data_IF_085921699224
#
_entry.id   IF_085921699224
#
_cell.length_a   1.000
_cell.length_b   1.000
_cell.length_c   1.000
_cell.angle_alpha   90.00
_cell.angle_beta   90.00
_cell.angle_gamma   90.00
#
_symmetry.space_group_name_H-M   'P 1'
#
loop_
_entity.id
_entity.type
_entity.pdbx_description
1 polymer ?
#
# COMPACT_ATOMS: atom_id res chain seq x y z
N UNK A 1 -22.80 -6.19 -51.47
CA UNK A 1 -22.81 -8.13 -51.89
C UNK A 1 -22.02 -8.94 -50.65
N UNK A 2 -22.09 -9.47 -50.17
CA UNK A 2 -21.18 -10.48 -49.18
C UNK A 2 -21.75 -10.19 -47.67
N UNK A 3 -22.50 -10.77 -47.06
CA UNK A 3 -22.24 -11.16 -45.50
C UNK A 3 -21.62 -12.08 -45.56
N UNK A 4 -20.61 -11.80 -44.11
CA UNK A 4 -20.08 -12.88 -43.32
C UNK A 4 -20.45 -12.88 -41.77
N UNK A 5 -20.81 -13.99 -42.04
CA UNK A 5 -21.73 -14.22 -40.29
C UNK A 5 -20.49 -15.21 -39.32
N UNK A 6 -20.17 -14.74 -38.31
CA UNK A 6 -19.42 -15.06 -37.75
C UNK A 6 -19.83 -15.73 -36.21
N UNK A 7 -19.93 -17.27 -36.32
CA UNK A 7 -20.73 -18.11 -35.64
C UNK A 7 -19.86 -18.16 -34.12
N UNK A 8 -19.74 -17.39 -33.50
CA UNK A 8 -19.17 -17.76 -31.98
C UNK A 8 -19.75 -18.90 -31.38
N UNK A 9 -18.37 -19.70 -31.07
CA UNK A 9 -19.57 -21.30 -30.10
C UNK A 9 -19.08 -21.08 -28.31
N UNK A 10 -20.18 -20.42 -27.92
CA UNK A 10 -19.81 -20.45 -26.69
C UNK A 10 -19.60 -21.58 -25.88
N UNK A 11 -18.72 -22.04 -25.38
CA UNK A 11 -18.77 -23.36 -24.33
C UNK A 11 -18.82 -22.61 -22.88
N UNK A 12 -19.60 -22.99 -22.08
CA UNK A 12 -19.65 -23.24 -20.91
C UNK A 12 -19.55 -24.10 -20.18
N UNK A 13 -18.27 -24.10 -19.18
CA UNK A 13 -17.57 -25.07 -18.70
C UNK A 13 -18.80 -24.83 -17.03
N UNK A 14 -19.36 -25.30 -16.13
CA UNK A 14 -20.20 -25.95 -15.56
C UNK A 14 -19.31 -26.54 -14.02
N UNK A 15 -18.45 -26.01 -13.37
CA UNK A 15 -18.14 -26.33 -12.27
C UNK A 15 -18.80 -26.41 -10.86
N UNK A 16 -19.53 -27.85 -10.83
CA UNK A 16 -19.97 -27.95 -9.31
C UNK A 16 -19.07 -28.12 -8.43
N UNK A 17 -19.20 -27.22 -7.59
CA UNK A 17 -18.54 -27.55 -6.09
C UNK A 17 -20.02 -27.80 -4.90
N UNK A 18 -19.66 -29.40 -4.57
CA UNK A 18 -20.21 -30.08 -3.83
C UNK A 18 -19.91 -29.49 -2.61
N UNK A 19 -21.11 -28.41 -1.94
CA UNK A 19 -20.55 -28.07 -0.06
C UNK A 19 -21.30 -29.61 0.67
N UNK A 20 -19.60 -29.61 1.51
CA UNK A 20 -20.34 -30.91 2.43
C UNK A 20 -20.28 -30.45 4.02
N UNK A 21 -21.49 -30.05 4.25
CA UNK A 21 -21.43 -29.63 5.87
C UNK A 21 -21.15 -30.63 6.40
N UNK A 22 -20.64 -30.41 7.59
CA UNK A 22 -20.01 -30.80 8.86
C UNK A 22 -21.04 -29.68 9.98
N UNK A 23 -21.71 -30.83 10.36
CA UNK A 23 -22.53 -30.64 11.73
C UNK A 23 -21.19 -31.34 12.94
N UNK A 24 -21.10 -30.12 14.04
CA UNK A 24 -20.72 -31.08 15.21
C UNK A 24 -20.29 -29.92 16.06
N UNK A 25 -21.42 -29.91 17.42
CA UNK A 25 -21.35 -29.54 18.23
C UNK A 25 -21.44 -30.08 19.23
N UNK A 26 -20.41 -30.00 20.52
CA UNK A 26 -21.03 -30.71 21.57
C UNK A 26 -20.42 -29.29 22.79
N UNK A 27 -21.57 -28.98 23.66
CA UNK A 27 -21.48 -27.85 25.01
C UNK A 27 -20.82 -28.86 26.37
N UNK A 28 -20.03 -28.59 26.99
CA UNK A 28 -19.71 -28.89 28.05
C UNK A 28 -19.04 -27.67 28.55
N UNK A 29 -19.88 -27.21 29.85
CA UNK A 29 -19.80 -27.19 31.31
C UNK A 29 -18.49 -27.18 31.89
N UNK A 30 -18.64 -26.15 32.47
CA UNK A 30 -17.97 -25.21 34.02
C UNK A 30 -17.88 -26.06 35.13
N UNK A 31 -17.65 -26.07 36.04
CA UNK A 31 -17.55 -26.35 37.29
C UNK A 31 -16.95 -25.25 38.35
N UNK A 32 -17.80 -24.43 39.20
CA UNK A 32 -16.74 -23.26 39.98
C UNK A 32 -16.50 -24.30 40.68
N UNK A 33 -15.48 -23.73 41.29
CA UNK A 33 -14.37 -24.68 42.82
C UNK A 33 -13.09 -23.30 43.26
N UNK A 34 -13.61 -22.47 44.26
CA UNK A 34 -12.94 -22.32 45.40
C UNK A 34 -11.64 -22.90 46.07
N UNK A 35 -11.84 -21.22 46.63
CA UNK A 35 -10.95 -20.72 47.37
C UNK A 35 -9.67 -21.89 47.84
N UNK A 36 -8.60 -21.47 47.96
CA UNK A 36 -7.33 -21.25 48.99
C UNK A 36 -6.31 -20.76 48.92
N UNK A 37 -6.05 -20.15 49.98
CA UNK A 37 -5.17 -19.06 50.60
C UNK A 37 -4.02 -19.68 50.95
N UNK A 38 -2.50 -19.73 50.22
CA UNK A 38 -1.60 -20.32 51.44
C UNK A 38 -0.74 -18.83 51.09
N UNK A 39 -0.40 -17.99 52.31
CA UNK A 39 0.67 -17.38 52.78
C UNK A 39 1.93 -18.17 52.96
N UNK A 40 3.48 -17.81 52.38
CA UNK A 40 4.37 -18.55 52.68
C UNK A 40 5.23 -17.14 53.17
N UNK A 41 5.33 -16.86 54.23
CA UNK A 41 6.82 -16.06 54.40
C UNK A 41 7.81 -16.58 54.46
N UNK A 42 8.94 -16.40 54.01
CA UNK A 42 10.40 -16.82 53.92
C UNK A 42 11.40 -15.02 54.06
N UNK A 43 11.73 -15.30 55.20
CA UNK A 43 13.11 -14.44 56.06
C UNK A 43 13.98 -14.22 55.06
N UNK A 44 14.74 -12.83 55.07
CA UNK A 44 16.03 -12.57 55.42
C UNK A 44 17.36 -13.28 55.44
N UNK A 45 18.21 -12.44 54.41
CA UNK A 45 19.66 -12.07 54.77
C UNK A 45 20.02 -11.33 54.65
N UNK A 46 20.65 -10.66 55.05
CA UNK A 46 21.60 -8.96 55.42
C UNK A 46 23.24 -9.96 55.09
N UNK A 47 23.65 -9.52 53.87
CA UNK A 47 24.89 -9.62 54.04
C UNK A 47 25.73 -8.05 53.34
N UNK A 48 26.03 -7.26 54.43
CA UNK A 48 26.76 -6.24 54.27
C UNK A 48 28.05 -6.13 53.55
N UNK A 49 28.43 -5.47 52.32
CA UNK A 49 30.02 -5.20 52.25
C UNK A 49 29.71 -3.95 51.53
N UNK A 50 30.53 -3.09 52.12
CA UNK A 50 30.82 -1.62 51.30
C UNK A 50 32.34 -1.78 50.99
N UNK A 51 32.85 -0.11 50.78
CA UNK A 51 32.80 -0.06 49.06
C UNK A 51 34.20 -0.30 48.37
N UNK A 52 34.14 -0.21 46.97
CA UNK A 52 35.44 0.18 46.74
C UNK A 52 34.99 1.01 45.07
N UNK A 53 35.25 2.02 45.55
CA UNK A 53 35.73 3.17 44.79
C UNK A 53 36.58 2.94 43.53
N UNK A 54 36.04 2.84 41.92
CA UNK A 54 36.71 3.39 40.78
C UNK A 54 35.51 4.06 39.43
N UNK A 55 35.96 4.56 39.40
CA UNK A 55 35.07 5.98 38.77
C UNK A 55 35.57 5.19 37.54
N UNK A 56 34.97 4.78 36.59
CA UNK A 56 35.05 5.49 34.79
C UNK A 56 34.03 5.35 33.72
N UNK A 57 33.55 6.55 33.73
CA UNK A 57 32.41 7.05 32.81
C UNK A 57 31.79 6.21 31.69
N UNK A 58 31.71 5.02 32.12
CA UNK A 58 30.71 4.50 30.63
C UNK A 58 29.72 5.32 30.20
N UNK A 59 29.64 5.74 29.25
CA UNK A 59 28.59 6.51 28.00
C UNK A 59 27.74 5.58 28.02
N UNK A 60 26.92 5.75 28.08
CA UNK A 60 25.22 5.15 28.42
C UNK A 60 25.47 4.01 26.95
N UNK A 61 25.01 3.17 25.87
CA UNK A 61 25.53 2.68 24.77
C UNK A 61 24.32 3.03 24.37
N UNK A 62 22.95 2.66 25.45
CA UNK A 62 21.52 2.98 24.74
C UNK A 62 21.02 4.61 24.30
N UNK A 63 22.01 5.98 24.39
CA UNK A 63 21.82 6.65 24.22
C UNK A 63 22.61 6.77 22.87
N UNK A 64 23.24 6.21 22.82
CA UNK A 64 24.32 6.09 20.85
C UNK A 64 23.34 5.41 20.01
N UNK A 65 21.92 4.17 20.83
CA UNK A 65 21.31 3.46 19.71
C UNK A 65 20.30 4.19 19.26
N UNK A 66 19.83 5.08 20.13
CA UNK A 66 18.53 5.96 19.70
C UNK A 66 18.99 6.98 18.63
N UNK A 67 20.13 7.84 18.64
CA UNK A 67 20.85 8.28 17.48
C UNK A 67 20.60 7.80 16.60
N UNK A 68 20.94 6.26 15.78
CA UNK A 68 21.31 5.62 14.81
C UNK A 68 19.61 5.98 14.00
N UNK A 69 18.86 5.43 15.03
CA UNK A 69 17.54 5.31 14.71
C UNK A 69 16.66 6.73 14.13
N UNK A 70 17.09 7.55 14.20
CA UNK A 70 16.52 8.88 13.57
C UNK A 70 16.94 8.74 12.20
N UNK A 71 15.57 8.20 11.58
CA UNK A 71 15.35 7.73 10.11
C UNK A 71 15.74 8.95 9.27
N UNK A 72 17.18 8.53 8.26
CA UNK A 72 17.84 9.57 7.42
C UNK A 72 17.13 9.76 6.89
N UNK A 73 16.74 11.14 7.10
CA UNK A 73 15.47 11.87 6.00
C UNK A 73 15.97 11.10 4.41
N UNK A 74 15.30 10.18 3.92
CA UNK A 74 15.78 9.68 2.22
C UNK A 74 15.53 10.77 1.38
N UNK A 75 14.28 12.15 2.02
CA UNK A 75 13.69 13.21 1.11
C UNK A 75 13.85 14.36 1.59
N UNK A 76 14.24 15.49 1.14
CA UNK A 76 13.31 16.63 0.85
C UNK A 76 12.24 17.58 0.69
N UNK A 77 11.78 16.67 0.12
CA UNK A 77 10.18 17.05 -0.73
C UNK A 77 8.98 17.00 0.54
N UNK A 78 7.87 17.53 0.67
CA UNK A 78 7.15 17.84 1.31
C UNK A 78 6.63 16.43 1.74
N UNK A 79 6.13 15.64 2.89
CA UNK A 79 5.32 14.54 3.08
C UNK A 79 4.22 14.09 3.94
N UNK A 80 2.96 13.74 3.79
CA UNK A 80 2.40 13.26 4.24
C UNK A 80 2.48 11.52 4.81
N UNK A 81 2.79 11.40 6.35
CA UNK A 81 3.09 9.94 6.19
C UNK A 81 2.21 9.12 7.50
N UNK A 82 1.18 8.22 6.59
CA UNK A 82 0.63 7.45 8.32
C UNK A 82 1.22 6.81 9.45
N UNK A 83 1.00 7.16 10.52
CA UNK A 83 1.73 7.19 11.53
C UNK A 83 1.09 5.67 12.47
N UNK A 84 1.94 4.61 12.60
CA UNK A 84 1.07 3.09 13.30
C UNK A 84 0.55 3.71 14.46
N UNK A 85 -0.67 3.32 14.50
CA UNK A 85 -1.06 3.31 15.75
C UNK A 85 -1.87 1.95 16.11
N UNK A 86 -1.21 1.31 17.46
CA UNK A 86 -1.98 0.10 17.90
C UNK A 86 -3.26 -0.05 17.93
N UNK A 87 -4.08 -1.08 17.29
CA UNK A 87 -4.92 -1.33 17.18
C UNK A 87 -6.14 -0.33 17.20
N UNK A 88 -6.54 -0.14 15.70
CA UNK A 88 -7.50 1.39 15.55
C UNK A 88 -8.69 1.00 15.24
N UNK A 89 -9.55 2.02 14.93
CA UNK A 89 -10.33 1.91 14.30
C UNK A 89 -10.23 2.27 13.14
N UNK A 90 -10.82 1.39 11.99
CA UNK A 90 -11.01 1.19 10.75
C UNK A 90 -11.00 2.80 9.92
N UNK A 91 -12.31 3.62 10.85
CA UNK A 91 -12.42 5.13 10.64
C UNK A 91 -11.91 5.82 10.88
N UNK A 92 -10.34 5.87 11.33
CA UNK A 92 -9.56 6.72 11.54
C UNK A 92 -8.06 6.44 11.28
N UNK A 93 -7.81 7.42 10.71
CA UNK A 93 -6.22 7.32 10.45
C UNK A 93 -5.31 8.49 11.30
N UNK A 94 -4.24 8.51 11.42
CA UNK A 94 -2.80 8.93 11.85
C UNK A 94 -1.71 9.50 11.29
N UNK A 95 -1.51 10.75 10.74
CA UNK A 95 -0.92 11.00 9.98
C UNK A 95 0.10 11.99 10.54
N UNK A 96 1.09 12.19 9.77
CA UNK A 96 2.32 12.80 10.60
C UNK A 96 2.75 13.72 8.80
N UNK A 97 3.14 15.75 9.66
CA UNK A 97 3.60 16.10 8.20
C UNK A 97 4.91 16.04 8.25
N UNK A 98 5.91 16.05 7.12
CA UNK A 98 7.31 16.05 7.47
C UNK A 98 7.60 17.35 6.35
N UNK A 99 8.38 17.84 6.61
CA UNK A 99 9.37 18.73 5.65
C UNK A 99 8.33 19.81 4.99
N UNK A 100 7.42 20.67 5.93
CA UNK A 100 6.71 21.26 5.84
C UNK A 100 5.66 21.87 7.11
N UNK A 101 5.38 22.83 7.28
CA UNK A 101 4.87 23.38 8.66
C UNK A 101 3.40 23.89 7.90
N UNK A 102 2.93 23.29 7.61
CA UNK A 102 1.20 23.99 7.74
C UNK A 102 0.45 23.78 9.43
N UNK A 103 -0.34 24.64 9.20
CA UNK A 103 -1.21 24.75 10.28
C UNK A 103 -2.76 23.65 10.37
N UNK A 104 -2.89 23.40 8.96
CA UNK A 104 -3.49 22.14 9.16
C UNK A 104 -3.60 21.12 7.72
N UNK A 105 -4.52 20.04 8.10
CA UNK A 105 -4.30 19.07 7.07
C UNK A 105 -5.85 19.23 6.64
N UNK A 106 -5.90 19.62 5.22
CA UNK A 106 -7.27 19.09 4.32
C UNK A 106 -7.77 17.98 3.61
N UNK A 107 -8.72 17.82 3.89
CA UNK A 107 -9.45 16.46 3.63
C UNK A 107 -10.71 16.34 3.33
N UNK A 108 -10.50 15.92 1.44
CA UNK A 108 -11.40 15.78 0.70
C UNK A 108 -11.72 14.20 0.48
N UNK A 109 -13.32 14.29 0.40
CA UNK A 109 -13.31 12.96 -0.01
C UNK A 109 -15.11 12.83 -1.13
N UNK A 110 -14.94 12.03 -1.87
CA UNK A 110 -15.70 11.95 -3.47
C UNK A 110 -16.92 11.79 -2.93
N UNK A 111 -17.65 11.22 -1.92
CA UNK A 111 -19.31 10.81 -1.41
C UNK A 111 -18.98 11.03 0.28
N UNK A 112 -20.25 11.82 0.44
CA UNK A 112 -20.91 11.67 1.82
C UNK A 112 -21.43 13.04 1.83
N UNK A 113 -21.70 13.85 3.50
CA UNK A 113 -22.52 14.56 3.83
C UNK A 113 -21.91 15.86 3.09
N UNK A 114 -22.73 16.86 2.12
CA UNK A 114 -22.12 18.05 1.38
C UNK A 114 -20.75 18.98 2.24
N UNK A 115 -21.41 19.01 3.46
CA UNK A 115 -20.41 19.73 4.91
C UNK A 115 -19.12 19.08 5.01
N UNK A 116 -18.85 17.62 4.77
CA UNK A 116 -17.92 17.00 5.32
C UNK A 116 -16.90 16.61 4.14
N UNK A 117 -17.67 16.84 2.72
CA UNK A 117 -17.22 16.64 2.24
C UNK A 117 -15.55 17.03 1.54
N UNK A 118 -15.27 18.62 2.39
CA UNK A 118 -14.22 19.38 2.50
C UNK A 118 -13.72 19.36 4.26
N UNK A 119 -12.97 18.80 4.72
CA UNK A 119 -12.42 19.19 6.27
C UNK A 119 -11.04 19.90 6.52
N UNK A 120 -10.89 20.42 7.33
CA UNK A 120 -9.63 20.57 7.72
C UNK A 120 -9.67 19.82 9.25
N UNK A 121 -8.32 19.94 9.49
CA UNK A 121 -7.83 19.21 10.82
C UNK A 121 -6.42 20.05 11.32
N UNK A 122 -6.09 20.59 12.61
CA UNK A 122 -4.68 21.09 12.72
C UNK A 122 -4.23 19.81 13.13
N UNK A 123 -2.85 20.58 12.78
CA UNK A 123 -1.71 19.85 12.38
C UNK A 123 -0.99 19.48 14.18
N UNK A 124 -0.26 18.25 14.83
CA UNK A 124 -0.24 18.58 16.00
C UNK A 124 1.39 17.45 15.96
N UNK A 125 2.07 17.59 16.78
CA UNK A 125 3.19 17.34 16.80
C UNK A 125 3.46 15.67 16.53
N UNK A 126 2.18 15.12 17.79
CA UNK A 126 2.08 13.88 17.87
C UNK A 126 1.25 13.14 16.66
N UNK A 127 0.51 14.04 16.02
CA UNK A 127 0.19 13.95 14.56
C UNK A 127 -1.31 13.85 14.03
N UNK A 128 -1.69 14.01 13.39
CA UNK A 128 -2.97 15.00 12.99
C UNK A 128 -4.18 13.45 13.07
N UNK A 129 -5.13 13.60 13.65
CA UNK A 129 -5.74 12.37 13.38
C UNK A 129 -7.17 13.35 12.54
N UNK A 130 -7.38 11.79 11.66
CA UNK A 130 -8.32 12.17 10.82
C UNK A 130 -9.37 11.42 10.56
N UNK A 131 -10.69 11.05 10.08
CA UNK A 131 -11.79 10.34 10.29
C UNK A 131 -12.26 9.97 8.96
N UNK A 132 -12.85 9.08 8.12
CA UNK A 132 -13.87 8.79 7.54
C UNK A 132 -14.79 10.38 7.38
N UNK A 133 -15.38 10.18 6.25
CA UNK A 133 -16.47 11.22 6.11
C UNK A 133 -17.51 10.67 6.87
N UNK A 134 -18.12 9.28 6.67
CA UNK A 134 -18.91 9.06 7.01
C UNK A 134 -19.18 8.07 7.54
N UNK A 135 -19.42 6.82 8.94
CA UNK A 135 -19.16 5.66 9.07
C UNK A 135 -20.15 4.98 7.90
N UNK A 136 -19.55 3.87 7.27
CA UNK A 136 -19.12 2.90 6.09
C UNK A 136 -19.90 3.63 4.57
N UNK A 137 -19.89 4.99 4.77
CA UNK A 137 -19.30 5.54 3.31
C UNK A 137 -17.82 6.22 2.97
N UNK A 138 -17.50 6.62 1.78
CA UNK A 138 -16.11 6.87 1.43
C UNK A 138 -15.00 6.25 1.76
N UNK A 139 -14.23 5.51 0.78
CA UNK A 139 -13.23 4.64 1.23
C UNK A 139 -12.32 5.14 0.61
N UNK A 140 -11.63 6.21 -0.31
CA UNK A 140 -10.99 7.18 -0.52
C UNK A 140 -10.80 8.67 0.03
N UNK A 141 -9.55 9.53 0.50
CA UNK A 141 -9.51 10.21 1.41
C UNK A 141 -8.76 11.06 0.43
N UNK A 142 -8.80 12.45 -0.06
CA UNK A 142 -7.12 12.97 -0.46
C UNK A 142 -7.07 13.75 0.33
N UNK A 143 -5.87 13.59 0.89
CA UNK A 143 -5.07 14.76 2.02
C UNK A 143 -3.94 15.57 1.60
N UNK A 144 -4.61 16.66 2.19
CA UNK A 144 -3.46 17.55 1.15
C UNK A 144 -2.97 18.59 2.55
N UNK A 145 -1.89 19.16 2.81
CA UNK A 145 -1.00 19.85 3.45
C UNK A 145 -0.03 20.91 2.32
N UNK A 146 -0.50 22.16 3.08
CA UNK A 146 -0.63 23.58 2.43
C UNK A 146 0.41 24.59 3.45
N UNK A 147 1.31 25.26 2.98
CA UNK A 147 2.19 25.78 3.13
C UNK A 147 2.60 27.14 2.86
N UNK A 148 2.31 28.50 2.80
CA UNK A 148 2.07 29.68 1.69
C UNK A 148 3.27 30.42 2.86
N UNK A 149 4.24 30.85 1.83
CA UNK A 149 5.53 31.75 2.39
C UNK A 149 5.55 33.05 1.40
N UNK A 150 6.28 33.95 1.75
CA UNK A 150 6.34 35.02 0.81
C UNK A 150 7.33 34.58 -0.76
N UNK A 151 6.46 34.63 -1.67
CA UNK A 151 6.87 34.25 -2.97
C UNK A 151 7.18 32.69 -3.56
N UNK A 152 6.33 31.68 -2.36
CA UNK A 152 6.45 30.54 -2.16
C UNK A 152 5.01 29.86 -1.98
N UNK A 153 4.47 28.66 -2.64
CA UNK A 153 3.57 27.77 -2.21
C UNK A 153 4.38 26.44 -2.00
N UNK A 154 4.32 25.45 -0.91
CA UNK A 154 4.49 24.42 -1.21
C UNK A 154 3.45 23.45 -0.31
N UNK A 155 2.97 22.04 -1.35
CA UNK A 155 1.91 21.63 -1.20
C UNK A 155 2.29 19.87 -1.03
N UNK A 156 1.94 19.23 0.05
CA UNK A 156 2.05 17.91 0.30
C UNK A 156 1.02 16.98 -0.21
N UNK A 157 0.71 16.20 -0.85
CA UNK A 157 -0.34 15.43 -0.87
C UNK A 157 -0.35 13.30 -0.56
N UNK A 158 -1.40 13.19 -0.29
CA UNK A 158 -1.67 11.66 -0.17
C UNK A 158 -2.62 11.06 -0.54
N UNK A 159 -3.04 9.98 -0.21
CA UNK A 159 -4.13 9.12 -0.31
C UNK A 159 -4.80 8.52 1.19
N UNK A 160 -5.97 8.52 1.41
CA UNK A 160 -6.13 7.57 2.68
C UNK A 160 -6.79 6.81 2.53
N UNK A 161 -6.94 5.24 2.70
CA UNK A 161 -8.15 4.73 2.38
C UNK A 161 -8.40 4.09 4.05
N UNK A 162 -9.84 4.14 3.85
CA UNK A 162 -10.81 3.48 4.94
C UNK A 162 -11.85 2.33 5.22
N UNK A 163 -10.86 1.68 4.36
CA UNK A 163 -11.91 0.43 4.34
C UNK A 163 -13.43 0.16 4.14
N UNK A 164 -13.81 1.01 4.07
CA UNK A 164 -15.19 1.25 3.14
C UNK A 164 -15.69 0.97 2.03
N UNK A 165 -16.61 0.09 1.64
CA UNK A 165 -17.33 0.24 0.59
C UNK A 165 -17.61 1.40 -0.20
N UNK A 166 -17.33 1.29 -1.88
CA UNK A 166 -17.16 2.34 -2.70
C UNK A 166 -16.65 2.55 -3.97
N UNK A 167 -16.94 3.31 -4.41
CA UNK A 167 -16.65 3.75 -6.06
C UNK A 167 -14.91 3.93 -6.22
N UNK A 168 -14.77 3.68 -7.40
CA UNK A 168 -13.07 4.30 -7.77
C UNK A 168 -13.10 5.67 -7.72
N UNK A 169 -11.92 6.45 -7.07
CA UNK A 169 -12.13 7.56 -6.50
C UNK A 169 -11.55 8.60 -7.79
N UNK A 170 -12.68 8.10 -8.73
CA UNK A 170 -12.11 9.13 -9.65
C UNK A 170 -12.47 10.51 -9.66
N UNK A 171 -14.00 10.61 -9.43
CA UNK A 171 -14.35 12.28 -9.21
C UNK A 171 -13.44 12.79 -8.01
N UNK A 172 -13.18 12.85 -7.08
CA UNK A 172 -12.50 13.22 -5.99
C UNK A 172 -11.16 13.40 -6.99
N UNK A 173 -10.10 12.32 -7.53
CA UNK A 173 -9.15 12.80 -8.47
C UNK A 173 -9.01 13.76 -9.28
N UNK A 174 -10.16 14.25 -10.04
CA UNK A 174 -10.55 14.93 -11.11
C UNK A 174 -11.17 16.46 -10.44
N UNK A 175 -11.58 16.72 -9.29
CA UNK A 175 -11.51 17.46 -8.59
C UNK A 175 -10.25 18.54 -7.92
N UNK A 176 -10.29 20.45 -8.26
CA UNK A 176 -9.07 20.51 -8.33
C UNK A 176 -8.99 20.88 -6.49
N UNK A 177 -7.98 20.67 -5.93
CA UNK A 177 -7.20 20.88 -4.58
C UNK A 177 -6.52 21.58 -4.75
N UNK A 178 -5.45 22.17 -5.68
CA UNK A 178 -4.31 23.00 -5.29
C UNK A 178 -4.40 23.65 -6.90
N UNK A 179 -3.39 24.77 -6.69
CA UNK A 179 -2.93 25.09 -7.85
C UNK A 179 -1.98 24.42 -8.47
N UNK A 180 -1.03 23.63 -8.30
CA UNK A 180 -0.38 22.57 -8.47
C UNK A 180 -0.50 21.24 -8.44
N UNK A 181 -0.71 20.37 -9.05
CA UNK A 181 -1.20 18.70 -8.36
C UNK A 181 -0.76 18.29 -9.57
N UNK A 182 -0.45 16.72 -8.56
CA UNK A 182 0.43 15.90 -9.01
C UNK A 182 -1.07 14.65 -8.70
N UNK A 183 -1.74 13.70 -9.95
CA UNK A 183 -2.94 13.52 -10.01
C UNK A 183 -2.49 11.98 -10.60
N UNK A 184 -2.59 10.86 -9.23
CA UNK A 184 -2.97 9.56 -10.09
C UNK A 184 -3.94 9.26 -11.22
N UNK A 185 -3.37 8.15 -12.18
CA UNK A 185 -4.10 7.93 -13.05
C UNK A 185 -4.29 6.31 -13.60
N UNK A 186 -4.62 5.55 -12.69
CA UNK A 186 -5.58 5.79 -11.89
C UNK A 186 -5.08 5.76 -10.36
N UNK A 187 -5.43 6.00 -9.37
CA UNK A 187 -4.79 5.50 -7.65
C UNK A 187 -5.66 4.11 -7.90
N UNK A 188 -4.26 3.16 -7.17
CA UNK A 188 -4.53 1.76 -7.00
C UNK A 188 -5.79 1.54 -5.87
N UNK A 189 -6.60 0.36 -6.33
CA UNK A 189 -7.59 0.01 -5.86
C UNK A 189 -7.34 -0.37 -4.56
N UNK A 190 -8.03 -0.89 -3.41
CA UNK A 190 -7.86 -1.63 -2.11
C UNK A 190 -6.85 -3.17 -2.01
N UNK A 191 -7.37 -3.59 -3.36
CA UNK A 191 -6.31 -4.79 -3.24
C UNK A 191 -5.10 -4.41 -4.39
N UNK A 192 -4.92 -3.22 -5.03
CA UNK A 192 -3.85 -3.16 -5.45
C UNK A 192 -2.76 -2.50 -4.87
N UNK A 193 -1.39 -2.20 -5.60
CA UNK A 193 -0.43 -1.02 -5.27
C UNK A 193 0.41 -0.93 -6.63
N UNK A 194 1.23 0.32 -6.34
CA UNK A 194 1.87 0.68 -6.89
C UNK A 194 3.14 -0.76 -7.09
N UNK A 195 3.85 -0.81 -7.77
CA UNK A 195 4.80 -2.09 -7.95
C UNK A 195 5.94 -1.86 -8.60
N UNK A 196 7.20 -2.35 -8.25
CA UNK A 196 8.24 -2.66 -9.31
C UNK A 196 7.94 -3.01 -10.76
N UNK A 197 8.83 -2.31 -11.47
CA UNK A 197 8.79 -2.44 -13.26
C UNK A 197 7.29 -2.07 -13.53
N UNK A 198 6.26 -1.95 -12.41
CA UNK A 198 5.13 -1.07 -13.50
C UNK A 198 5.28 0.14 -13.72
N UNK A 199 4.52 0.00 -14.97
CA UNK A 199 3.94 1.92 -14.94
C UNK A 199 3.36 2.06 -14.82
N UNK A 200 2.91 3.50 -14.25
CA UNK A 200 1.48 3.98 -13.48
C UNK A 200 1.76 5.26 -14.36
N UNK A 201 0.30 5.85 -14.52
CA UNK A 201 0.63 7.09 -14.95
C UNK A 201 -0.32 8.59 -14.05
N UNK A 202 0.14 9.46 -14.14
CA UNK A 202 -0.22 10.60 -13.01
C UNK A 202 -0.23 11.86 -14.58
N UNK A 203 -1.26 12.78 -13.98
CA UNK A 203 -1.30 14.26 -14.71
C UNK A 203 -0.51 15.29 -14.26
N UNK A 204 0.17 16.02 -14.35
CA UNK A 204 0.51 17.48 -14.05
C UNK A 204 -0.63 18.54 -14.01
N UNK A 205 -1.05 19.03 -13.35
CA UNK A 205 -1.80 20.11 -13.96
C UNK A 205 -1.63 21.50 -13.30
N UNK A 206 -1.29 22.76 -13.66
CA UNK A 206 -1.58 24.01 -12.53
C UNK A 206 -2.93 25.08 -12.99
N UNK A 207 -3.87 25.19 -12.03
CA UNK A 207 -5.25 25.76 -11.89
C UNK A 207 -6.05 24.97 -13.19
N UNK A 208 -5.71 23.93 -12.87
CA UNK A 208 -7.03 22.50 -13.12
C UNK A 208 -6.62 22.23 -14.99
N UNK A 209 -5.30 22.99 -15.50
CA UNK A 209 -5.17 23.16 -16.72
C UNK A 209 -4.00 22.42 -16.66
N UNK A 210 -3.61 21.05 -17.84
CA UNK A 210 -2.55 20.28 -17.76
C UNK A 210 -1.17 20.72 -17.96
N UNK A 211 -0.36 20.73 -17.84
CA UNK A 211 0.95 21.13 -17.92
C UNK A 211 2.11 20.54 -18.63
N UNK A 212 2.43 20.84 -19.61
CA UNK A 212 3.33 20.15 -20.76
C UNK A 212 4.33 20.59 -20.53
N UNK A 213 5.44 19.35 -21.06
CA UNK A 213 7.08 19.69 -21.07
C UNK A 213 7.55 19.84 -19.73
N UNK A 214 6.85 19.43 -18.24
CA UNK A 214 7.00 19.29 -17.47
C UNK A 214 7.84 18.59 -16.53
N UNK A 215 9.15 18.54 -15.72
CA UNK A 215 9.69 17.30 -15.00
C UNK A 215 8.71 16.54 -13.43
N UNK A 216 8.75 15.92 -13.31
CA UNK A 216 8.12 15.04 -12.58
C UNK A 216 9.30 14.25 -11.80
N UNK A 217 9.56 14.72 -10.83
CA UNK A 217 10.62 13.88 -9.93
C UNK A 217 9.99 12.81 -8.89
N UNK A 218 10.89 11.48 -8.94
CA UNK A 218 10.56 10.56 -8.53
C UNK A 218 11.85 10.21 -7.57
N UNK A 219 11.58 10.41 -6.13
CA UNK A 219 12.41 9.56 -5.13
C UNK A 219 11.97 8.47 -4.07
N UNK A 220 12.82 7.75 -3.87
CA UNK A 220 12.06 6.55 -2.91
C UNK A 220 12.85 6.13 -1.55
N UNK A 221 12.24 5.54 -0.49
CA UNK A 221 13.29 5.55 0.40
C UNK A 221 14.05 4.73 0.40
N UNK A 222 14.36 4.16 -0.19
CA UNK A 222 15.97 3.19 -1.19
C UNK A 222 16.71 4.04 -1.24
N UNK A 223 16.62 4.82 -1.90
CA UNK A 223 17.43 6.16 -2.32
C UNK A 223 17.98 6.50 -3.61
N UNK A 224 16.83 5.46 -4.62
CA UNK A 224 16.61 5.87 -6.41
C UNK A 224 15.73 7.31 -6.47
N UNK A 225 16.18 8.16 -7.12
CA UNK A 225 15.69 9.27 -8.04
C UNK A 225 15.89 9.41 -9.03
N UNK A 226 14.89 9.31 -9.72
CA UNK A 226 14.68 9.32 -11.31
C UNK A 226 13.61 10.81 -11.66
N UNK A 227 13.83 10.95 -12.73
CA UNK A 227 12.90 12.51 -13.72
C UNK A 227 12.18 11.59 -14.99
N UNK A 228 11.33 12.18 -14.83
CA UNK A 228 10.25 11.78 -16.40
C UNK A 228 9.55 13.23 -16.82
N UNK A 229 9.00 13.16 -18.15
CA UNK A 229 8.81 14.18 -18.53
C UNK A 229 6.99 14.06 -18.93
N UNK A 230 6.27 15.26 -18.67
CA UNK A 230 5.10 15.41 -18.99
C UNK A 230 4.87 15.99 -20.22
N UNK A 231 3.48 14.62 -21.39
CA UNK A 231 3.53 15.23 -22.41
C UNK A 231 2.76 16.42 -22.68
N UNK A 232 1.89 16.65 -24.12
CA UNK A 232 0.67 17.45 -24.28
C UNK A 232 0.09 18.18 -23.35
N UNK A 233 -0.44 16.93 -23.09
CA UNK A 233 -1.89 16.59 -22.15
C UNK A 233 -0.83 16.29 -20.67
N UNK A 234 -0.14 16.94 -20.48
CA UNK A 234 -0.24 16.83 -19.05
C UNK A 234 0.44 15.55 -18.55
N UNK A 235 0.29 14.64 -18.88
CA UNK A 235 0.59 13.26 -18.86
C UNK A 235 1.77 12.83 -18.50
N UNK A 236 2.50 12.31 -17.38
CA UNK A 236 3.97 11.23 -17.00
C UNK A 236 3.60 9.66 -16.71
N UNK A 237 4.16 9.10 -17.63
CA UNK A 237 4.37 7.61 -17.21
C UNK A 237 5.38 7.18 -16.58
N UNK A 238 5.09 7.17 -14.95
CA UNK A 238 6.16 6.71 -14.31
C UNK A 238 6.69 5.12 -14.15
N UNK A 239 8.06 4.90 -14.78
CA UNK A 239 8.41 3.33 -14.04
C UNK A 239 8.79 3.12 -12.51
N UNK A 240 8.11 2.64 -12.02
CA UNK A 240 8.76 2.38 -10.59
C UNK A 240 10.00 1.44 -10.76
N UNK A 241 11.09 1.51 -10.33
CA UNK A 241 12.40 1.61 -9.79
C UNK A 241 12.67 -0.15 -9.42
N UNK A 242 13.29 -1.02 -9.36
CA UNK A 242 13.60 -2.27 -8.77
C UNK A 242 14.28 -2.08 -7.41
N UNK A 243 13.78 -1.45 -6.46
CA UNK A 243 14.57 -1.50 -5.08
C UNK A 243 14.94 -2.31 -3.99
N UNK A 244 13.60 -3.75 -4.33
CA UNK A 244 13.33 -4.46 -3.04
C UNK A 244 14.35 -5.68 -3.42
N UNK A 245 15.23 -6.18 -2.88
CA UNK A 245 15.93 -6.41 -3.05
C UNK A 245 15.02 -8.48 -2.85
N UNK A 246 15.68 -9.59 -3.35
CA UNK A 246 15.01 -10.73 -3.30
C UNK A 246 14.66 -11.11 -2.21
N UNK A 247 13.46 -11.76 -1.60
CA UNK A 247 13.42 -12.18 -0.34
C UNK A 247 14.39 -13.81 -0.37
N UNK A 248 14.73 -13.35 0.85
CA UNK A 248 15.80 -14.38 1.14
C UNK A 248 15.05 -15.59 1.67
N UNK A 249 15.36 -17.07 0.83
CA UNK A 249 14.61 -18.05 1.06
C UNK A 249 14.44 -18.67 2.60
N UNK A 250 16.10 -18.24 3.50
CA UNK A 250 15.87 -18.72 4.61
C UNK A 250 15.06 -18.34 5.70
N UNK A 251 14.96 -16.94 5.29
CA UNK A 251 13.74 -16.15 6.83
C UNK A 251 12.38 -16.02 5.58
N UNK A 252 11.72 -17.36 4.98
CA UNK A 252 10.69 -17.26 4.68
C UNK A 252 9.67 -17.77 5.65
N UNK A 253 10.30 -18.49 6.61
CA UNK A 253 9.14 -18.97 8.10
C UNK A 253 9.03 -17.95 8.85
N UNK A 254 9.60 -16.29 8.61
CA UNK A 254 9.10 -15.40 9.83
C UNK A 254 8.01 -14.25 8.57
N UNK A 255 6.43 -15.37 8.27
CA UNK A 255 5.43 -15.08 7.53
C UNK A 255 4.54 -14.12 8.47
N UNK A 256 4.88 -13.92 9.58
CA UNK A 256 4.13 -12.73 10.65
C UNK A 256 4.48 -11.39 9.70
N UNK A 257 5.31 -10.58 8.61
CA UNK A 257 5.81 -9.70 8.76
C UNK A 257 4.72 -9.73 7.59
N UNK A 258 3.91 -8.63 7.59
CA UNK A 258 2.72 -8.11 6.36
C UNK A 258 3.99 -7.85 5.13
N UNK A 259 2.94 -7.45 4.11
CA UNK A 259 3.32 -7.21 2.77
C UNK A 259 4.50 -6.59 3.05
N UNK A 260 5.66 -6.64 2.25
CA UNK A 260 6.72 -5.41 2.33
C UNK A 260 6.68 -4.48 1.26
N UNK A 261 6.38 -3.52 1.64
CA UNK A 261 5.95 -1.73 1.19
C UNK A 261 7.37 -0.47 1.18
N UNK A 262 7.82 -0.14 0.30
CA UNK A 262 8.13 1.08 0.36
C UNK A 262 7.91 2.36 0.18
N UNK A 263 8.40 3.56 0.82
CA UNK A 263 7.62 4.76 0.16
C UNK A 263 8.71 5.58 -1.04
N UNK A 264 7.52 6.09 -1.54
CA UNK A 264 8.05 7.00 -2.67
C UNK A 264 7.55 8.62 -2.46
N UNK A 265 7.88 9.46 -2.91
CA UNK A 265 7.35 10.89 -3.18
C UNK A 265 7.77 11.17 -5.12
N UNK A 266 6.77 11.65 -5.70
CA UNK A 266 6.92 12.56 -6.54
C UNK A 266 6.77 13.83 -6.36
N UNK A 267 7.56 14.88 -6.96
CA UNK A 267 7.24 15.91 -6.67
C UNK A 267 7.52 16.75 -8.64
N UNK A 268 6.92 18.25 -8.16
CA UNK A 268 7.00 18.59 -9.60
C UNK A 268 7.33 20.25 -8.74
N UNK A 269 7.57 20.78 -9.89
CA UNK A 269 7.85 22.67 -9.88
C UNK A 269 7.44 23.30 -10.70
N UNK A 270 6.51 24.26 -10.53
CA UNK A 270 6.32 25.55 -11.65
C UNK A 270 6.20 26.41 -11.01
N UNK A 271 6.66 27.73 -11.72
CA UNK A 271 6.88 29.55 -11.71
C UNK A 271 5.93 30.19 -12.02
N UNK A 272 5.07 30.52 -11.39
CA UNK A 272 3.85 30.98 -12.24
C UNK A 272 3.66 33.02 -11.62
N UNK A 273 3.32 33.99 -11.82
CA UNK A 273 3.21 34.98 -11.81
C UNK A 273 3.88 35.65 -10.48
N UNK A 274 5.08 35.14 -10.89
CA UNK A 274 6.22 35.84 -10.03
C UNK A 274 6.19 35.13 -8.24
N UNK A 275 5.07 33.84 -8.36
CA UNK A 275 5.45 32.74 -7.23
C UNK A 275 6.05 31.55 -7.57
N UNK A 276 6.76 30.35 -6.52
CA UNK A 276 7.45 29.19 -6.94
C UNK A 276 6.17 28.70 -6.31
N UNK A 277 5.75 27.41 -6.83
CA UNK A 277 5.13 26.20 -6.78
C UNK A 277 5.86 25.04 -6.69
N UNK A 278 5.83 24.45 -5.48
CA UNK A 278 6.29 23.03 -5.27
C UNK A 278 5.32 22.31 -4.68
N UNK A 279 4.94 21.19 -6.01
CA UNK A 279 3.98 19.71 -5.16
C UNK A 279 4.64 18.81 -4.58
N UNK A 280 4.00 17.50 -3.91
CA UNK A 280 4.90 16.51 -3.85
C UNK A 280 2.94 15.78 -3.63
N UNK A 281 3.60 14.62 -4.14
CA UNK A 281 2.28 13.11 -3.97
C UNK A 281 3.37 11.96 -3.79
N UNK A 282 3.20 11.37 -2.44
CA UNK A 282 3.71 10.61 -1.65
C UNK A 282 2.51 9.40 -1.46
N UNK A 283 2.96 8.25 -1.43
CA UNK A 283 2.49 7.05 -1.20
C UNK A 283 3.25 5.60 -1.14
N UNK A 284 3.10 4.52 -0.86
CA UNK A 284 3.08 3.36 -0.89
C UNK A 284 3.49 2.27 -2.40
N UNK A 285 5.31 1.45 -2.42
CA UNK A 285 4.68 0.84 -3.00
C UNK A 285 5.20 -0.44 -2.69
N UNK A 286 4.84 -1.83 -3.32
CA UNK A 286 5.50 -2.86 -3.27
C UNK A 286 6.29 -3.76 -4.07
N UNK A 287 6.93 -5.25 -4.04
CA UNK A 287 7.65 -5.92 -4.74
C UNK A 287 7.26 -5.68 -5.89
N UNK A 288 7.64 -6.59 -6.88
CA UNK A 288 7.01 -7.50 -8.35
C UNK A 288 6.36 -8.26 -7.71
N UNK A 289 5.19 -8.90 -7.93
CA UNK A 289 4.55 -10.10 -7.97
C UNK A 289 4.84 -11.62 -8.07
N UNK A 290 6.51 -11.28 -9.21
CA UNK A 290 7.15 -12.03 -9.70
C UNK A 290 7.87 -12.62 -9.02
N UNK A 291 8.61 -11.30 -8.18
CA UNK A 291 9.68 -11.36 -7.63
C UNK A 291 9.93 -12.58 -6.42
N UNK A 292 10.82 -13.94 -6.91
CA UNK A 292 10.30 -14.65 -5.29
C UNK A 292 9.58 -15.83 -5.88
N UNK A 293 8.87 -15.79 -7.06
CA UNK A 293 8.48 -16.88 -7.97
C UNK A 293 9.73 -17.58 -8.71
N UNK A 294 9.49 -19.10 -8.31
CA UNK A 294 10.73 -19.95 -9.24
C UNK A 294 10.05 -20.38 -10.65
N UNK A 295 10.15 -19.66 -11.63
CA UNK A 295 9.49 -19.51 -13.13
C UNK A 295 10.19 -20.83 -13.10
N UNK A 296 11.31 -21.64 -13.34
CA UNK A 296 11.68 -23.02 -13.68
C UNK A 296 11.23 -23.97 -13.04
N UNK A 297 10.98 -23.95 -11.35
CA UNK A 297 10.06 -24.98 -10.80
C UNK A 297 8.70 -24.99 -11.46
N UNK A 298 7.74 -23.67 -12.05
CA UNK A 298 6.58 -23.89 -12.34
C UNK A 298 6.28 -24.05 -13.82
N UNK A 299 7.66 -24.08 -14.25
CA UNK A 299 7.91 -24.29 -16.03
C UNK A 299 7.65 -26.27 -15.59
N UNK A 300 9.03 -26.41 -14.34
CA UNK A 300 9.14 -28.13 -14.38
C UNK A 300 7.98 -28.52 -13.84
N UNK A 301 7.20 -28.13 -13.16
CA UNK A 301 5.58 -28.33 -12.80
C UNK A 301 4.51 -29.04 -14.08
N UNK A 302 4.48 -27.95 -14.70
CA UNK A 302 3.71 -27.46 -15.53
C UNK A 302 4.32 -28.84 -17.08
N UNK A 303 5.42 -28.79 -17.43
CA UNK A 303 5.76 -30.31 -18.29
C UNK A 303 5.85 -30.84 -17.63
N UNK A 304 6.11 -31.39 -16.31
CA UNK A 304 5.64 -32.80 -15.58
C UNK A 304 4.09 -32.86 -15.63
N UNK A 305 3.34 -32.20 -15.24
CA UNK A 305 1.70 -32.37 -15.40
C UNK A 305 1.16 -32.32 -16.93
N UNK A 306 1.95 -32.05 -18.04
CA UNK A 306 1.52 -32.87 -19.07
C UNK A 306 2.09 -33.97 -19.74
N UNK A 307 3.49 -34.16 -19.52
CA UNK A 307 3.67 -35.90 -19.34
C UNK A 307 2.74 -36.49 -18.79
N UNK A 308 2.44 -36.51 -17.59
CA UNK A 308 1.59 -37.18 -16.63
C UNK A 308 0.00 -37.59 -17.27
N UNK A 309 -0.59 -36.45 -18.05
CA UNK A 309 -1.69 -35.93 -18.85
C UNK A 309 -1.79 -36.55 -19.80
N UNK A 310 -0.71 -37.08 -20.65
CA UNK A 310 -0.25 -37.70 -22.09
C UNK A 310 -0.79 -39.05 -22.68
N UNK A 311 -1.01 -39.61 -21.43
CA UNK A 311 -1.46 -41.42 -21.65
C UNK A 311 -3.13 -40.99 -21.37
N UNK A 312 -3.51 -40.34 -21.10
CA UNK A 312 -5.11 -40.07 -20.81
C UNK A 312 -5.75 -39.29 -22.13
N UNK A 313 -4.81 -38.46 -22.50
CA UNK A 313 -5.28 -37.88 -23.87
C UNK A 313 -4.87 -38.86 -25.18
N UNK A 314 -4.28 -39.84 -25.23
CA UNK A 314 -4.30 -40.83 -26.22
C UNK A 314 -5.08 -41.79 -26.31
N UNK A 315 -6.68 -40.90 -27.54
CA UNK A 315 -7.94 -41.54 -27.45
C UNK A 315 -7.09 -42.86 -28.44
N UNK A 316 -7.88 -44.08 -27.49
CA UNK A 316 -8.04 -45.38 -28.14
C UNK A 316 -8.92 -45.18 -29.43
N UNK A 317 -7.74 -45.22 -30.89
CA UNK A 317 -8.61 -45.40 -32.19
C UNK A 317 -9.50 -46.94 -32.05
N UNK A 318 -10.76 -47.43 -31.62
CA UNK A 318 -11.63 -47.70 -32.06
C UNK A 318 -11.27 -48.49 -33.54
N UNK A 319 -11.03 -49.61 -33.56
CA UNK A 319 -11.07 -50.18 -34.82
C UNK A 319 -11.99 -50.28 -35.51
N UNK A 320 -12.40 -49.93 -35.86
CA UNK A 320 -14.09 -50.14 -37.45
C UNK A 320 -13.34 -51.76 -38.01
N UNK A 321 -13.07 -52.46 -37.55
CA UNK A 321 -13.07 -53.71 -38.17
C UNK A 321 -13.72 -54.88 -37.34
N UNK A 322 -15.32 -55.08 -38.30
CA UNK A 322 -15.89 -56.04 -38.49
C UNK A 322 -17.50 -55.71 -38.78
N UNK A 323 -17.57 -55.37 -39.83
CA UNK A 323 -19.23 -55.50 -40.22
C UNK A 323 -19.26 -55.25 -41.33
N UNK A 324 -18.17 -56.90 -42.28
CA UNK A 324 -18.87 -56.56 -43.40
C UNK A 324 -18.13 -58.31 -43.55
N UNK A 325 -19.03 -59.20 -42.73
CA UNK A 325 -19.44 -60.33 -43.70
C UNK A 325 -20.88 -60.80 -42.90
N UNK A 326 -22.08 -60.55 -43.66
CA UNK A 326 -22.88 -61.30 -43.18
C UNK A 326 -24.07 -60.80 -44.85
N UNK A 327 -23.80 -60.99 -45.74
CA UNK A 327 -25.09 -60.92 -46.76
C UNK A 327 -24.71 -62.18 -47.83
#
# INVERSE_FOLDING_TARGET
MQRFINLILSATLALACTFVMAEGRPANGRPAGTLATTESVRQHDQHDHAPAQAAESAGNPAAASQDKRQAREWTKYPLITPMMGRGGDRAVAKLAVKNLQPAELEVFAAEGPDDRLRRQFPVTPEGTRIEAVAPKIGNYHWVSAREETEGKVTVASTAAYFSNPGEAPTALLLKQKSELEIIPQPLPREHGSYRESDKWQFMLRFNGQPLANKELKLETEFGTKTAFTSDEKGMVTVLFPLDFKPADPAKAHDQHMGPRKGKFVLAAEHDEGGKHYLTAFNYAYSPDATTGKNLMAGAGFGVFGMLLAAPLLRRKKVDKKNSAKES
#
